data_IF_199568765249
#
_entry.id   IF_199568765249
#
_cell.length_a   1.000
_cell.length_b   1.000
_cell.length_c   1.000
_cell.angle_alpha   90.00
_cell.angle_beta   90.00
_cell.angle_gamma   90.00
#
_symmetry.space_group_name_H-M   'P 1'
#
loop_
_entity.id
_entity.type
_entity.pdbx_description
1 polymer ?
#
# COMPACT_ATOMS: atom_id res chain seq x y z
N UNK A 1 5.25 -9.29 -11.32
CA UNK A 1 5.21 -8.15 -11.18
C UNK A 1 4.71 -7.49 -12.33
N UNK A 2 3.94 -7.65 -13.13
CA UNK A 2 3.10 -6.76 -14.28
C UNK A 2 1.90 -6.40 -13.68
N UNK A 3 0.52 -6.91 -12.88
CA UNK A 3 -0.34 -6.66 -12.08
C UNK A 3 -0.45 -5.21 -11.40
N UNK A 4 0.90 -4.83 -11.09
CA UNK A 4 0.96 -3.66 -9.84
C UNK A 4 0.93 -2.27 -11.07
N UNK A 5 1.90 -2.35 -11.92
CA UNK A 5 1.97 -1.49 -13.38
C UNK A 5 0.11 -1.32 -14.04
N UNK A 6 -0.42 -2.22 -14.33
CA UNK A 6 -1.75 -1.97 -14.72
C UNK A 6 -2.68 -1.36 -13.87
N UNK A 7 -2.59 -1.67 -12.61
CA UNK A 7 -3.14 -1.56 -11.63
C UNK A 7 -3.10 0.45 -11.42
N UNK A 8 -1.69 0.72 -11.32
CA UNK A 8 -1.67 1.60 -11.48
C UNK A 8 -1.80 2.92 -12.56
N UNK A 9 -1.38 2.46 -14.05
CA UNK A 9 -1.90 2.83 -14.73
C UNK A 9 -3.85 3.07 -15.47
N UNK A 10 -4.45 2.12 -14.53
CA UNK A 10 -5.57 2.51 -14.51
C UNK A 10 -6.35 3.77 -13.47
N UNK A 11 -5.17 4.20 -12.54
CA UNK A 11 -5.31 5.14 -11.40
C UNK A 11 -5.47 6.47 -12.27
N UNK A 12 -4.49 6.65 -13.04
CA UNK A 12 -3.90 7.35 -13.55
C UNK A 12 -4.47 7.54 -15.01
N UNK A 13 -5.02 7.26 -15.99
CA UNK A 13 -5.80 7.48 -16.77
C UNK A 13 -6.95 8.29 -16.65
N UNK A 14 -6.89 9.62 -16.23
CA UNK A 14 -8.09 10.88 -16.27
C UNK A 14 -8.07 10.96 -17.92
N UNK A 15 -8.68 10.59 -18.32
CA UNK A 15 -9.07 11.10 -20.02
C UNK A 15 -9.95 12.15 -20.13
N UNK A 16 -9.58 13.34 -20.41
CA UNK A 16 -10.47 14.72 -20.93
C UNK A 16 -10.91 14.39 -22.14
N UNK A 17 -12.85 14.59 -21.52
CA UNK A 17 -13.86 15.04 -22.79
C UNK A 17 -14.79 13.82 -23.06
N UNK A 18 -15.76 13.61 -22.50
CA UNK A 18 -16.83 14.71 -23.38
C UNK A 18 -18.28 14.29 -22.44
N UNK A 19 -18.72 15.70 -22.22
CA UNK A 19 -19.90 15.54 -22.01
C UNK A 19 -21.18 15.07 -22.77
N UNK A 20 -22.22 14.09 -21.84
CA UNK A 20 -23.34 13.77 -21.95
C UNK A 20 -23.79 13.16 -20.98
N UNK A 21 -24.75 13.81 -20.21
CA UNK A 21 -25.60 13.35 -19.39
C UNK A 21 -26.36 11.63 -19.56
N UNK A 22 -25.65 11.11 -18.45
CA UNK A 22 -26.44 9.66 -17.86
C UNK A 22 -25.91 9.84 -16.40
N UNK A 23 -26.72 11.14 -15.59
CA UNK A 23 -26.41 10.89 -14.12
C UNK A 23 -27.17 9.61 -13.06
N UNK A 24 -26.71 9.34 -12.43
CA UNK A 24 -27.15 8.64 -10.88
C UNK A 24 -27.52 7.31 -10.82
N UNK A 25 -26.67 6.88 -11.70
CA UNK A 25 -26.18 5.06 -11.55
C UNK A 25 -25.57 4.32 -11.30
N UNK A 26 -24.36 5.21 -11.95
CA UNK A 26 -22.43 4.89 -11.97
C UNK A 26 -22.19 5.35 -10.86
N UNK A 27 -22.42 6.02 -10.27
CA UNK A 27 -21.77 7.02 -9.13
C UNK A 27 -21.48 5.51 -8.07
N UNK A 28 -22.68 5.98 -7.79
CA UNK A 28 -22.40 4.28 -6.32
C UNK A 28 -21.91 3.21 -6.50
N UNK A 29 -22.02 2.63 -8.15
CA UNK A 29 -21.26 1.16 -8.45
C UNK A 29 -19.69 2.05 -8.16
N UNK A 30 -18.98 2.95 -9.01
CA UNK A 30 -18.10 2.98 -8.97
C UNK A 30 -17.05 3.37 -7.44
N UNK A 31 -17.94 4.05 -6.75
CA UNK A 31 -17.94 4.42 -5.37
C UNK A 31 -17.23 3.24 -4.09
N UNK A 32 -18.57 2.27 -4.45
CA UNK A 32 -18.52 0.90 -3.75
C UNK A 32 -17.29 0.03 -4.60
N UNK A 33 -16.95 0.21 -5.50
CA UNK A 33 -15.69 -0.64 -5.97
C UNK A 33 -13.90 0.17 -5.46
N UNK A 34 -14.60 1.38 -5.63
CA UNK A 34 -12.93 2.05 -4.56
C UNK A 34 -12.84 2.07 -3.51
N UNK A 35 -14.00 2.32 -2.72
CA UNK A 35 -14.08 1.78 -1.04
C UNK A 35 -14.00 0.25 -0.48
N UNK A 36 -14.23 -0.57 -1.33
CA UNK A 36 -13.98 -1.98 -1.66
C UNK A 36 -12.30 -2.42 -1.85
N UNK A 37 -11.76 -1.50 -2.74
CA UNK A 37 -10.45 -1.57 -2.77
C UNK A 37 -9.53 -0.33 -1.70
N UNK A 38 -10.13 0.30 -1.88
CA UNK A 38 -9.14 0.94 -0.53
C UNK A 38 -9.29 0.19 1.01
N UNK A 39 -10.82 -0.77 1.13
CA UNK A 39 -10.57 -1.66 2.08
C UNK A 39 -9.71 -2.62 1.87
N UNK A 40 -9.83 -3.81 1.10
CA UNK A 40 -8.81 -4.76 0.60
C UNK A 40 -7.52 -4.86 1.24
N UNK A 41 -6.80 -3.39 0.27
CA UNK A 41 -5.69 -3.04 -0.27
C UNK A 41 -4.97 -2.81 1.58
N UNK A 42 -5.79 -1.58 2.39
CA UNK A 42 -5.26 -1.77 3.63
C UNK A 42 -5.39 -3.10 4.69
N UNK A 43 -6.12 -4.13 4.38
CA UNK A 43 -6.60 -5.13 5.14
C UNK A 43 -5.11 -5.94 4.71
N UNK A 44 -5.01 -6.19 3.07
CA UNK A 44 -3.72 -6.80 3.34
C UNK A 44 -2.38 -5.63 3.32
N UNK A 45 -2.11 -5.20 3.61
CA UNK A 45 -1.07 -3.91 4.14
C UNK A 45 -0.54 -4.20 5.64
N UNK A 46 -1.89 -4.55 6.00
CA UNK A 46 -1.92 -4.57 7.80
C UNK A 46 -1.77 -6.18 7.71
N UNK A 47 -2.52 -6.62 7.09
CA UNK A 47 -1.97 -8.50 7.64
C UNK A 47 -0.39 -8.94 7.41
N UNK A 48 0.00 -7.92 6.24
CA UNK A 48 1.36 -8.25 5.62
C UNK A 48 2.40 -7.37 6.82
N UNK A 49 1.83 -6.14 7.61
CA UNK A 49 2.76 -5.60 8.26
C UNK A 49 2.54 -6.41 9.74
N UNK A 50 1.77 -7.39 10.25
CA UNK A 50 1.76 -8.11 11.26
C UNK A 50 2.17 -9.74 10.91
N UNK A 51 2.14 -9.55 9.72
CA UNK A 51 3.38 -10.60 9.48
C UNK A 51 4.98 -11.10 9.65
N UNK A 52 5.44 -9.72 8.86
CA UNK A 52 6.63 -9.39 9.08
C UNK A 52 7.09 -9.10 10.36
N UNK A 53 6.48 -8.74 11.36
CA UNK A 53 6.61 -8.67 12.87
C UNK A 53 6.71 -9.88 13.59
N UNK A 54 5.57 -10.60 13.08
CA UNK A 54 5.71 -12.03 13.79
C UNK A 54 6.82 -12.73 13.61
N UNK A 55 6.92 -12.42 12.36
CA UNK A 55 8.90 -13.93 11.81
C UNK A 55 9.56 -13.24 12.70
N UNK A 56 10.15 -11.89 12.65
CA UNK A 56 10.90 -11.17 12.99
C UNK A 56 11.38 -11.18 14.86
N UNK A 57 10.19 -11.46 15.87
CA UNK A 57 9.28 -11.83 16.68
C UNK A 57 10.01 -13.37 17.10
N UNK A 58 9.75 -14.02 16.46
CA UNK A 58 9.99 -15.52 16.48
C UNK A 58 10.95 -15.49 16.06
N UNK A 59 12.03 -15.33 14.95
CA UNK A 59 13.25 -15.62 14.75
C UNK A 59 14.47 -14.48 16.13
N UNK A 60 14.24 -13.52 16.10
CA UNK A 60 15.09 -12.92 17.20
C UNK A 60 15.13 -13.85 18.60
N UNK A 61 13.81 -14.26 19.17
CA UNK A 61 13.59 -14.88 20.18
C UNK A 61 14.34 -16.34 20.10
N UNK A 62 14.83 -16.63 19.10
CA UNK A 62 15.34 -18.38 18.75
C UNK A 62 16.58 -18.32 18.73
N UNK A 63 17.08 -18.61 19.91
CA UNK A 63 18.74 -19.04 20.03
C UNK A 63 19.79 -19.11 18.50
N UNK A 64 18.95 -19.94 18.26
CA UNK A 64 19.58 -20.68 17.09
C UNK A 64 19.24 -20.16 16.02
N UNK A 65 18.93 -19.03 16.04
CA UNK A 65 18.77 -18.40 14.76
C UNK A 65 19.74 -16.59 14.96
N UNK A 66 20.24 -16.61 16.10
CA UNK A 66 20.75 -14.91 16.84
C UNK A 66 22.18 -15.61 16.94
N UNK A 67 22.66 -17.23 17.31
CA UNK A 67 23.58 -17.30 17.51
C UNK A 67 24.33 -17.49 16.09
N UNK A 68 23.94 -18.08 15.00
CA UNK A 68 24.35 -18.13 13.53
C UNK A 68 24.30 -16.97 12.97
N UNK A 69 25.84 -16.51 12.16
CA UNK A 69 25.63 -15.00 11.35
C UNK A 69 25.53 -15.19 10.00
N UNK A 70 24.81 -16.66 9.37
CA UNK A 70 24.07 -16.67 8.29
C UNK A 70 22.65 -16.20 8.42
N UNK A 71 22.28 -16.72 9.55
CA UNK A 71 20.61 -16.59 9.74
C UNK A 71 20.66 -15.49 10.57
N UNK A 72 21.44 -14.54 11.17
CA UNK A 72 21.34 -13.46 11.61
C UNK A 72 21.56 -12.15 10.14
N UNK A 73 22.16 -12.27 9.31
CA UNK A 73 22.49 -11.48 7.91
C UNK A 73 20.89 -11.58 7.43
N UNK A 74 20.23 -13.24 7.51
CA UNK A 74 18.96 -13.09 6.64
C UNK A 74 17.91 -12.37 7.52
N UNK A 75 17.93 -12.56 9.20
CA UNK A 75 16.87 -11.74 9.76
C UNK A 75 17.06 -9.81 9.75
N UNK A 76 18.64 -9.61 9.49
CA UNK A 76 18.78 -8.43 8.98
C UNK A 76 18.18 -8.14 8.13
N UNK A 77 18.21 -8.54 6.82
CA UNK A 77 17.71 -8.31 4.97
C UNK A 77 16.14 -8.12 5.69
N UNK A 78 15.41 -9.29 6.41
CA UNK A 78 14.53 -9.19 6.38
C UNK A 78 13.81 -8.05 7.22
N UNK A 79 14.07 -7.41 8.51
CA UNK A 79 13.74 -6.00 9.06
C UNK A 79 13.95 -5.16 7.93
N UNK A 80 14.84 -4.61 7.26
CA UNK A 80 15.43 -4.32 6.14
C UNK A 80 14.00 -4.15 5.11
N UNK A 81 13.99 -5.11 4.85
CA UNK A 81 12.74 -4.79 3.94
C UNK A 81 11.46 -4.58 4.26
N UNK A 82 10.87 -4.75 5.56
CA UNK A 82 10.32 -4.23 6.37
C UNK A 82 10.35 -2.71 6.84
N UNK A 83 11.67 -1.87 7.22
CA UNK A 83 11.84 -1.00 7.05
C UNK A 83 11.32 -0.51 5.71
N UNK A 84 11.64 -0.88 4.92
CA UNK A 84 11.72 -0.35 2.94
C UNK A 84 10.31 0.21 3.36
N UNK A 85 9.36 -1.58 3.07
CA UNK A 85 8.13 -1.34 2.76
C UNK A 85 7.35 0.03 3.48
N UNK A 86 7.32 -0.49 5.02
CA UNK A 86 6.75 0.79 5.62
C UNK A 86 6.92 2.39 5.63
N UNK A 87 8.07 2.22 5.25
CA UNK A 87 8.44 3.43 4.88
C UNK A 87 7.85 4.04 3.25
N UNK A 88 8.03 3.39 2.21
CA UNK A 88 7.06 3.47 1.14
C UNK A 88 5.75 3.80 1.20
N UNK A 89 5.50 3.07 1.45
CA UNK A 89 3.60 3.20 2.72
C UNK A 89 3.34 4.40 3.10
N UNK A 90 3.96 5.00 3.79
CA UNK A 90 3.86 6.11 4.86
C UNK A 90 4.27 7.36 4.12
N UNK A 91 5.20 7.22 3.21
CA UNK A 91 5.75 8.08 2.00
C UNK A 91 4.41 8.32 1.35
N UNK A 92 4.05 7.60 0.62
CA UNK A 92 3.11 7.73 -0.40
C UNK A 92 1.68 8.29 0.19
N UNK A 93 0.81 7.76 1.09
CA UNK A 93 0.28 8.04 1.97
C UNK A 93 0.06 9.76 2.49
N UNK A 94 1.31 10.02 3.07
CA UNK A 94 1.42 11.45 3.37
C UNK A 94 1.49 12.07 2.20
N UNK A 95 2.29 11.69 1.06
CA UNK A 95 2.16 13.16 -0.08
C UNK A 95 0.65 13.03 -0.95
N UNK A 96 -0.07 11.72 -0.88
CA UNK A 96 -1.19 12.23 -1.47
C UNK A 96 -2.38 12.76 -0.44
N UNK A 97 -2.29 12.71 0.69
CA UNK A 97 -2.74 14.04 1.64
C UNK A 97 -1.96 14.80 1.29
N UNK A 98 -0.97 15.13 1.26
CA UNK A 98 -0.86 16.33 0.76
C UNK A 98 -0.74 17.36 -0.52
N UNK A 99 -1.58 16.50 -1.26
CA UNK A 99 -1.76 16.40 -2.92
C UNK A 99 -2.97 16.92 -2.75
N UNK A 100 -4.11 16.30 -1.80
CA UNK A 100 -5.25 16.87 -1.53
C UNK A 100 -5.24 18.07 -0.91
N UNK A 101 -5.02 18.25 0.20
CA UNK A 101 -5.06 19.63 0.45
C UNK A 101 -4.65 20.33 -0.02
N UNK A 102 -3.78 20.05 -1.05
CA UNK A 102 -3.38 21.35 -1.84
C UNK A 102 -4.21 21.56 -3.13
N UNK A 103 -5.26 20.87 -3.49
CA UNK A 103 -6.04 20.94 -4.57
C UNK A 103 -7.81 21.46 -3.59
N UNK A 104 -7.80 20.70 -2.60
CA UNK A 104 -8.69 21.45 -1.92
C UNK A 104 -8.25 22.78 -1.77
N UNK A 105 -7.64 23.54 -0.79
CA UNK A 105 -7.18 24.93 -0.87
C UNK A 105 -6.91 25.38 -1.77
N UNK A 106 -6.92 25.10 -3.51
CA UNK A 106 -6.74 25.94 -4.44
C UNK A 106 -8.21 26.09 -4.96
N UNK A 107 -9.32 25.30 -4.47
CA UNK A 107 -10.61 26.09 -5.09
C UNK A 107 -11.03 27.30 -4.24
#
# INVERSE_FOLDING_TARGET
>A
MSHINETLHSLVQITPGQSEREETFSSSVHDQNFNNLVSSTFRQISETNTQYKDVINKLSQSPGFTSNPEKLLALQNYVGEYSNHISLVSALARKTVSTIETLEKSQ
#
